data_IF_550975605803
#
_entry.id   IF_550975605803
#
_cell.length_a   1.000
_cell.length_b   1.000
_cell.length_c   1.000
_cell.angle_alpha   90.00
_cell.angle_beta   90.00
_cell.angle_gamma   90.00
#
_symmetry.space_group_name_H-M   'P 1'
#
loop_
_entity.id
_entity.type
_entity.pdbx_description
1 polymer ?
#
# COMPACT_ATOMS: atom_id res chain seq x y z
N UNK A 1 -30.33 -15.46 -17.62
CA UNK A 1 -29.23 -15.79 -16.18
C UNK A 1 -28.36 -15.01 -16.52
N UNK A 2 -27.83 -13.72 -16.01
CA UNK A 2 -26.91 -12.73 -16.07
C UNK A 2 -25.46 -13.41 -15.08
N UNK A 3 -24.46 -14.01 -15.81
CA UNK A 3 -23.41 -14.45 -14.88
C UNK A 3 -22.93 -12.89 -13.99
N UNK A 4 -23.30 -13.05 -13.11
CA UNK A 4 -22.97 -12.24 -11.97
C UNK A 4 -21.79 -12.66 -11.39
N UNK A 5 -20.47 -11.75 -11.65
CA UNK A 5 -19.37 -12.48 -11.36
C UNK A 5 -19.32 -12.36 -9.86
N UNK A 6 -19.11 -13.82 -9.14
CA UNK A 6 -19.32 -13.88 -7.90
C UNK A 6 -18.40 -12.83 -7.19
N UNK A 7 -18.19 -12.28 -6.54
CA UNK A 7 -17.74 -11.27 -5.74
C UNK A 7 -16.92 -12.07 -4.75
N UNK A 8 -15.83 -12.08 -4.53
CA UNK A 8 -14.93 -12.59 -3.01
C UNK A 8 -14.98 -12.01 -1.63
N UNK A 9 -16.25 -11.92 -0.99
CA UNK A 9 -16.36 -11.15 -0.19
C UNK A 9 -15.29 -11.26 0.97
N UNK A 10 -14.84 -12.70 1.11
CA UNK A 10 -13.76 -13.19 1.97
C UNK A 10 -12.33 -11.84 1.72
N UNK A 11 -12.17 -11.13 0.91
CA UNK A 11 -11.23 -10.32 0.26
C UNK A 11 -11.67 -9.11 0.81
N UNK A 12 -12.50 -8.43 0.73
CA UNK A 12 -13.17 -7.58 0.89
C UNK A 12 -13.18 -7.11 3.14
N UNK A 13 -13.43 -8.63 3.18
CA UNK A 13 -13.24 -8.22 4.80
C UNK A 13 -11.76 -8.69 5.03
N UNK A 14 -10.43 -9.25 4.63
CA UNK A 14 -9.69 -9.04 4.76
C UNK A 14 -9.08 -7.40 4.68
N UNK A 15 -9.41 -6.88 3.81
CA UNK A 15 -9.42 -5.74 3.55
C UNK A 15 -9.82 -4.86 4.61
N UNK A 16 -11.05 -5.10 5.18
CA UNK A 16 -11.64 -4.36 6.24
C UNK A 16 -11.05 -4.31 7.66
N UNK A 17 -10.52 -5.96 7.58
CA UNK A 17 -9.64 -5.96 8.69
C UNK A 17 -8.27 -5.78 9.05
N UNK A 18 -7.38 -5.74 7.80
CA UNK A 18 -5.97 -5.06 7.73
C UNK A 18 -5.60 -3.74 7.76
N UNK A 19 -6.73 -2.70 7.31
CA UNK A 19 -6.86 -1.22 7.48
C UNK A 19 -7.63 -1.35 8.86
N UNK A 20 -8.52 -1.41 9.58
CA UNK A 20 -8.57 -1.57 11.20
C UNK A 20 -7.44 -1.54 11.66
N UNK A 21 -6.58 -3.21 11.96
CA UNK A 21 -5.41 -3.45 12.57
C UNK A 21 -4.50 -2.29 12.10
N UNK A 22 -4.34 -1.75 11.20
CA UNK A 22 -3.44 -0.82 10.64
C UNK A 22 -3.59 0.55 11.41
N UNK A 23 -4.73 1.00 11.34
CA UNK A 23 -5.18 2.29 12.08
C UNK A 23 -4.94 2.29 13.72
N UNK A 24 -5.15 1.37 14.37
CA UNK A 24 -4.60 1.01 15.69
C UNK A 24 -3.22 0.44 15.74
N UNK A 25 -2.98 0.13 14.99
CA UNK A 25 -1.40 -0.15 15.45
C UNK A 25 -0.67 1.06 15.11
N UNK A 26 -0.90 1.75 13.97
CA UNK A 26 -0.25 3.39 14.03
C UNK A 26 -0.64 4.49 15.20
N UNK A 27 -1.52 4.51 15.60
CA UNK A 27 -1.84 5.04 16.98
C UNK A 27 -1.25 4.72 17.80
N UNK A 28 -1.12 3.55 17.89
CA UNK A 28 -0.58 2.92 19.58
C UNK A 28 1.12 3.00 19.44
N UNK A 29 1.54 2.65 18.20
CA UNK A 29 2.99 3.04 17.66
C UNK A 29 3.73 4.46 17.72
N UNK A 30 2.77 5.17 17.25
CA UNK A 30 2.84 7.09 17.49
C UNK A 30 3.19 7.20 18.67
N UNK A 31 1.90 7.04 19.82
CA UNK A 31 1.79 7.44 20.61
C UNK A 31 1.73 6.85 21.81
N UNK A 32 1.76 6.14 21.97
CA UNK A 32 2.05 4.85 23.23
C UNK A 32 3.52 4.97 23.89
N UNK A 33 3.30 5.27 24.73
CA UNK A 33 5.17 5.84 25.97
C UNK A 33 5.49 4.27 25.82
N UNK A 34 6.83 5.11 25.86
CA UNK A 34 7.98 3.60 25.55
C UNK A 34 7.99 3.03 26.56
N UNK A 35 8.06 3.42 27.45
CA UNK A 35 8.06 2.75 29.21
C UNK A 35 6.62 1.51 29.12
N UNK A 36 5.54 1.47 28.07
CA UNK A 36 4.48 0.57 28.27
C UNK A 36 4.78 -0.04 27.16
N UNK A 37 6.08 -0.19 26.52
CA UNK A 37 6.11 -0.99 25.34
C UNK A 37 7.35 -2.23 25.78
N UNK A 38 7.08 -2.90 26.35
CA UNK A 38 7.50 -3.97 27.18
C UNK A 38 7.19 -5.18 26.73
N UNK A 39 8.03 -5.82 25.62
CA UNK A 39 7.62 -7.31 25.41
C UNK A 39 7.90 -8.61 26.44
N UNK A 40 8.05 -8.17 27.63
CA UNK A 40 7.54 -9.08 28.97
C UNK A 40 6.54 -9.18 29.19
N UNK A 41 5.42 -8.10 28.69
CA UNK A 41 4.19 -7.73 28.93
C UNK A 41 3.33 -9.05 28.02
N UNK A 42 2.53 -9.86 28.60
CA UNK A 42 2.02 -10.83 28.05
C UNK A 42 0.87 -10.10 26.29
N UNK A 43 0.20 -8.87 27.15
CA UNK A 43 -0.48 -8.43 26.64
C UNK A 43 0.03 -7.58 25.29
N UNK A 44 1.00 -6.87 25.47
CA UNK A 44 1.49 -6.32 24.56
C UNK A 44 2.25 -6.71 23.35
N UNK A 45 2.91 -8.43 23.77
CA UNK A 45 3.06 -9.21 23.24
C UNK A 45 2.39 -9.73 21.92
N UNK A 46 1.46 -10.01 22.09
CA UNK A 46 0.37 -10.43 21.69
C UNK A 46 0.17 -9.15 20.34
N UNK A 47 -0.68 -8.41 20.91
CA UNK A 47 -1.14 -7.14 20.29
C UNK A 47 -0.01 -6.87 19.01
N UNK A 48 1.34 -7.03 19.82
CA UNK A 48 2.69 -6.71 18.67
C UNK A 48 2.76 -7.66 17.91
N UNK A 49 2.55 -9.35 17.97
CA UNK A 49 2.23 -10.43 17.30
C UNK A 49 1.52 -9.71 15.94
N UNK A 50 0.28 -9.74 16.39
CA UNK A 50 -1.06 -9.07 15.35
C UNK A 50 -1.01 -8.39 14.35
N UNK A 51 -0.28 -7.29 15.20
CA UNK A 51 0.42 -5.86 14.48
C UNK A 51 0.65 -5.77 13.27
N UNK A 52 2.27 -6.92 13.19
CA UNK A 52 2.95 -7.77 12.68
C UNK A 52 2.39 -8.34 11.28
N UNK A 53 1.57 -8.94 11.04
CA UNK A 53 0.68 -9.36 10.25
C UNK A 53 -0.09 -8.69 9.25
N UNK A 54 -0.39 -7.52 10.05
CA UNK A 54 -1.14 -6.36 9.10
C UNK A 54 -0.61 -5.91 7.78
N UNK A 55 0.78 -5.80 7.63
CA UNK A 55 1.14 -5.31 6.07
C UNK A 55 1.36 -6.53 5.21
N UNK A 56 2.28 -7.76 5.56
CA UNK A 56 2.23 -8.46 4.78
C UNK A 56 0.57 -9.12 4.57
N UNK A 57 -0.31 -9.07 4.96
CA UNK A 57 -1.64 -8.92 4.69
C UNK A 57 -2.12 -8.27 3.61
N UNK A 58 -2.01 -7.43 3.90
CA UNK A 58 -2.60 -5.98 3.27
C UNK A 58 -1.87 -5.88 1.45
N UNK A 59 -0.43 -6.13 1.65
CA UNK A 59 0.01 -6.43 0.14
C UNK A 59 -0.31 -7.50 -0.28
N UNK A 60 -0.50 -8.86 0.33
CA UNK A 60 -0.97 -9.92 -0.30
C UNK A 60 -2.15 -9.79 -1.06
N UNK A 61 -3.07 -9.22 -0.50
CA UNK A 61 -4.45 -9.08 -0.62
C UNK A 61 -4.52 -7.67 -2.18
N UNK A 62 -3.74 -6.60 -1.70
CA UNK A 62 -3.64 -5.82 -3.06
C UNK A 62 -3.13 -6.38 -4.31
N UNK A 63 -2.11 -7.38 -4.06
CA UNK A 63 -1.67 -8.48 -5.16
C UNK A 63 -2.20 -8.89 -6.30
N UNK A 64 -3.13 -10.02 -4.95
CA UNK A 64 -4.22 -10.51 -5.19
C UNK A 64 -5.43 -10.61 -5.79
N UNK A 65 -6.09 -9.05 -5.29
CA UNK A 65 -7.45 -8.41 -6.52
C UNK A 65 -7.14 -7.82 -7.25
N UNK A 66 -6.09 -7.29 -7.72
CA UNK A 66 -5.38 -6.60 -8.68
C UNK A 66 -5.21 -7.48 -9.74
N UNK A 67 -4.51 -8.51 -9.30
CA UNK A 67 -4.68 -9.46 -10.62
C UNK A 67 -5.53 -10.41 -10.89
N UNK A 68 -6.36 -10.60 -10.21
CA UNK A 68 -7.81 -11.51 -10.19
C UNK A 68 -8.02 -10.74 -10.99
N UNK A 69 -8.35 -9.01 -11.10
CA UNK A 69 -9.13 -8.73 -12.26
C UNK A 69 -8.70 -8.14 -13.28
N UNK A 70 -7.03 -8.52 -13.54
CA UNK A 70 -6.19 -8.52 -14.79
C UNK A 70 -6.28 -9.84 -15.65
N UNK A 71 -6.38 -10.54 -14.86
CA UNK A 71 -6.46 -12.09 -15.72
C UNK A 71 -8.37 -12.21 -16.25
N UNK A 72 -9.12 -11.92 -15.79
CA UNK A 72 -10.90 -12.16 -15.61
C UNK A 72 -11.31 -11.72 -17.17
N UNK A 73 -10.35 -10.65 -17.00
CA UNK A 73 -10.92 -9.75 -18.63
C UNK A 73 -10.82 -10.69 -20.07
N UNK A 74 -11.97 -10.69 -20.73
CA UNK A 74 -11.77 -11.47 -21.86
C UNK A 74 -11.19 -9.98 -22.77
N UNK A 75 -11.51 -8.86 -22.97
CA UNK A 75 -11.60 -8.26 -23.38
C UNK A 75 -10.03 -7.24 -24.44
N UNK A 76 -9.22 -8.33 -24.64
CA UNK A 76 -7.96 -7.43 -24.98
C UNK A 76 -6.64 -8.35 -24.54
N UNK A 77 -5.52 -8.44 -24.91
CA UNK A 77 -4.58 -9.06 -24.40
C UNK A 77 -3.23 -8.01 -24.20
N UNK A 78 -1.49 -7.90 -23.81
CA UNK A 78 -0.76 -7.30 -23.14
C UNK A 78 -1.61 -6.04 -22.85
N UNK A 79 -0.96 -4.51 -23.82
CA UNK A 79 -1.46 -3.52 -24.04
C UNK A 79 -2.64 -3.19 -23.59
N UNK A 80 -3.26 -3.64 -25.13
CA UNK A 80 -4.85 -3.87 -24.68
C UNK A 80 -5.78 -4.07 -23.77
N UNK A 81 -5.52 -4.72 -23.30
CA UNK A 81 -5.95 -5.07 -22.12
C UNK A 81 -7.18 -3.32 -21.28
N UNK A 82 -7.87 -3.19 -21.14
CA UNK A 82 -8.36 -2.28 -20.31
C UNK A 82 -7.72 -1.90 -18.80
N UNK A 83 -7.63 -3.19 -18.38
CA UNK A 83 -6.85 -3.58 -17.08
C UNK A 83 -5.75 -2.74 -16.75
N UNK A 84 -5.03 -3.20 -17.91
CA UNK A 84 -3.61 -2.82 -17.59
C UNK A 84 -3.54 -1.45 -17.75
N UNK A 85 -3.69 -0.29 -18.25
CA UNK A 85 -4.38 1.06 -18.30
C UNK A 85 -5.13 1.70 -17.26
N UNK A 86 -5.95 0.63 -16.69
CA UNK A 86 -6.53 1.44 -15.52
C UNK A 86 -5.24 1.04 -14.28
N UNK A 87 -5.09 -0.04 -14.11
CA UNK A 87 -3.46 -0.47 -13.43
C UNK A 87 -2.33 0.12 -12.85
N UNK A 88 -2.44 0.69 -13.98
CA UNK A 88 -0.91 1.90 -14.34
C UNK A 88 -1.59 3.03 -13.83
N UNK A 89 -2.60 3.78 -14.21
CA UNK A 89 -3.23 5.23 -13.53
C UNK A 89 -3.20 4.72 -12.44
N UNK A 90 -3.72 3.76 -11.78
CA UNK A 90 -3.87 3.70 -10.14
C UNK A 90 -2.30 3.59 -9.37
N UNK A 91 -1.40 2.94 -10.21
CA UNK A 91 -0.19 2.60 -9.60
C UNK A 91 0.25 4.24 -9.25
N UNK A 92 0.30 4.92 -10.63
CA UNK A 92 0.98 6.40 -10.25
C UNK A 92 -0.21 6.75 -9.70
N UNK A 93 -1.48 6.95 -9.53
CA UNK A 93 -2.46 7.88 -8.08
C UNK A 93 -1.89 7.41 -6.66
N UNK A 94 -1.13 6.01 -6.42
CA UNK A 94 -0.96 5.42 -5.16
C UNK A 94 0.49 6.23 -5.04
N UNK A 95 1.16 6.71 -5.95
CA UNK A 95 2.71 7.01 -5.60
C UNK A 95 2.36 8.71 -5.70
N UNK A 96 1.53 9.12 -6.89
CA UNK A 96 1.45 10.69 -6.33
C UNK A 96 0.79 11.03 -4.89
N UNK A 97 -0.61 10.01 -4.34
CA UNK A 97 -0.77 10.35 -2.83
C UNK A 97 0.11 10.16 -1.89
N UNK A 98 0.57 9.28 -1.93
CA UNK A 98 2.07 9.23 -1.30
C UNK A 98 2.98 10.09 -1.04
N UNK A 99 3.11 10.36 -1.67
CA UNK A 99 4.10 11.75 -1.53
C UNK A 99 3.23 13.13 -1.46
N UNK A 100 2.00 13.08 -1.74
CA UNK A 100 0.79 14.45 -1.72
C UNK A 100 0.76 14.67 0.27
N UNK A 101 0.40 13.20 0.42
CA UNK A 101 0.83 13.13 2.19
C UNK A 101 1.39 13.49 2.91
N UNK A 102 2.67 13.18 2.19
CA UNK A 102 4.03 13.85 2.82
C UNK A 102 4.17 15.03 2.83
N UNK A 103 3.68 15.56 1.86
CA UNK A 103 4.15 17.21 1.27
C UNK A 103 3.61 18.25 2.60
N UNK A 104 4.14 19.25 2.99
CA UNK A 104 4.46 20.18 4.17
C UNK A 104 4.23 21.12 3.57
N UNK A 105 2.77 21.94 3.59
CA UNK A 105 2.93 23.66 2.51
C UNK A 105 2.93 24.21 3.14
N UNK A 106 3.70 24.30 4.50
CA UNK A 106 4.50 25.48 5.16
C UNK A 106 6.08 25.50 5.11
N UNK A 107 6.35 24.22 4.83
CA UNK A 107 7.52 24.07 3.97
C UNK A 107 8.00 24.69 2.68
N UNK A 108 7.22 24.61 2.12
CA UNK A 108 7.33 24.67 0.86
C UNK A 108 6.85 26.19 0.48
N UNK A 109 5.84 27.03 1.17
CA UNK A 109 6.03 28.47 0.97
C UNK A 109 7.31 28.82 1.35
N UNK A 110 7.78 28.25 2.07
CA UNK A 110 9.47 28.83 2.71
C UNK A 110 10.98 28.57 1.54
N UNK A 111 10.10 27.64 0.82
CA UNK A 111 11.43 26.82 0.06
C UNK A 111 12.29 25.76 0.49
N UNK A 112 11.49 24.99 1.26
CA UNK A 112 12.13 24.04 2.03
C UNK A 112 11.30 22.49 1.72
N UNK A 113 11.70 21.66 1.79
CA UNK A 113 12.01 20.42 1.31
C UNK A 113 12.39 19.63 2.63
N UNK A 114 11.49 18.89 3.35
CA UNK A 114 11.85 18.03 4.10
C UNK A 114 12.08 16.40 4.01
N UNK A 115 13.17 16.17 4.28
CA UNK A 115 13.80 14.81 4.18
C UNK A 115 12.99 13.62 4.17
N UNK A 116 11.72 13.64 5.24
CA UNK A 116 10.51 13.07 5.31
C UNK A 116 9.63 12.89 4.13
N UNK A 117 9.59 13.88 3.33
CA UNK A 117 9.04 14.44 1.58
C UNK A 117 9.29 12.76 1.10
N UNK A 118 10.65 12.55 1.28
CA UNK A 118 11.27 11.44 0.75
C UNK A 118 11.18 10.13 0.88
N UNK A 119 10.74 10.13 1.97
CA UNK A 119 10.58 8.82 2.78
C UNK A 119 9.43 7.65 2.16
N UNK A 120 9.61 6.44 1.58
CA UNK A 120 8.60 5.76 1.39
C UNK A 120 8.06 4.66 2.11
N UNK A 121 6.72 5.05 1.79
CA UNK A 121 5.85 4.22 3.37
C UNK A 121 4.64 3.10 2.05
N UNK A 122 3.34 2.52 2.80
CA UNK A 122 3.09 2.05 2.57
C UNK A 122 2.23 2.14 0.50
N UNK A 123 1.51 3.11 0.27
CA UNK A 123 0.93 3.67 -0.45
C UNK A 123 2.35 3.50 -1.92
N UNK A 124 3.22 4.05 -1.45
CA UNK A 124 4.32 4.71 -2.52
C UNK A 124 4.85 2.60 -3.25
N UNK A 125 5.23 2.18 -2.22
CA UNK A 125 5.13 0.57 -2.18
C UNK A 125 4.05 -0.23 -2.71
N UNK A 126 2.70 -0.61 -2.77
CA UNK A 126 1.66 -0.71 -3.45
C UNK A 126 1.60 -0.58 -4.70
N UNK A 127 1.57 0.97 -4.82
CA UNK A 127 1.73 1.29 -6.20
C UNK A 127 2.57 1.34 -6.87
N UNK A 128 4.09 0.95 -6.79
CA UNK A 128 4.87 0.29 -7.35
C UNK A 128 5.21 -1.28 -7.61
N UNK A 129 4.33 -1.83 -6.39
CA UNK A 129 3.99 -3.14 -6.82
C UNK A 129 3.35 -3.60 -7.76
N UNK A 130 1.97 -2.87 -8.29
CA UNK A 130 1.31 -3.21 -9.07
C UNK A 130 1.70 -2.60 -10.09
N UNK A 131 2.88 -1.76 -10.32
CA UNK A 131 3.34 -1.35 -11.65
C UNK A 131 4.10 -2.50 -11.85
N UNK A 132 5.05 -3.11 -11.23
CA UNK A 132 5.67 -4.26 -11.10
C UNK A 132 5.10 -5.83 -11.66
N UNK A 133 3.95 -5.68 -10.90
CA UNK A 133 2.92 -7.34 -11.40
C UNK A 133 2.46 -6.72 -13.10
N UNK A 134 2.23 -5.94 -13.17
CA UNK A 134 1.89 -5.24 -14.54
C UNK A 134 2.73 -5.14 -15.55
N UNK A 135 4.35 -5.19 -15.15
CA UNK A 135 5.48 -5.23 -15.81
C UNK A 135 5.93 -6.62 -16.11
N UNK A 136 5.66 -7.35 -15.42
CA UNK A 136 6.14 -9.14 -15.72
C UNK A 136 4.72 -9.73 -16.07
N UNK A 137 3.53 -9.39 -16.27
CA UNK A 137 2.47 -9.70 -17.04
C UNK A 137 2.51 -9.02 -18.52
N UNK A 138 3.02 -8.19 -18.62
CA UNK A 138 3.64 -7.66 -20.18
C UNK A 138 4.48 -9.02 -20.63
N UNK A 139 5.69 -8.54 -20.10
CA UNK A 139 6.53 -9.54 -20.46
C UNK A 139 6.12 -11.30 -21.07
N UNK A 140 5.36 -11.81 -19.87
CA UNK A 140 4.57 -13.45 -20.13
C UNK A 140 3.26 -12.81 -20.50
N UNK A 141 2.27 -12.22 -20.84
CA UNK A 141 1.38 -11.81 -21.25
C UNK A 141 0.94 -13.06 -22.97
N UNK A 142 2.00 -13.13 -23.61
CA UNK A 142 1.79 -14.14 -25.05
C UNK A 142 2.03 -15.79 -24.29
N UNK A 143 2.54 -16.01 -22.93
CA UNK A 143 2.18 -17.38 -22.77
C UNK A 143 1.18 -17.81 -21.56
N UNK A 144 1.50 -19.14 -21.14
CA UNK A 144 0.46 -19.64 -20.22
C UNK A 144 0.52 -18.39 -18.65
N UNK A 145 -0.88 -18.40 -18.20
CA UNK A 145 -0.84 -17.92 -17.03
C UNK A 145 -0.19 -18.77 -15.99
N UNK A 146 -0.22 -19.74 -16.17
CA UNK A 146 1.15 -20.94 -15.37
C UNK A 146 2.57 -20.09 -15.26
N UNK A 147 3.29 -19.63 -16.25
CA UNK A 147 4.24 -19.42 -16.62
C UNK A 147 4.72 -17.61 -15.79
N UNK A 148 3.13 -16.82 -16.14
CA UNK A 148 3.47 -15.66 -15.04
C UNK A 148 3.11 -15.74 -13.92
N UNK A 149 2.63 -16.49 -13.31
CA UNK A 149 2.17 -17.17 -11.76
C UNK A 149 3.61 -18.10 -10.96
N UNK A 150 4.33 -18.14 -12.39
CA UNK A 150 5.45 -19.19 -11.48
C UNK A 150 7.00 -18.08 -11.67
N UNK A 151 6.74 -16.95 -12.40
CA UNK A 151 7.29 -16.17 -12.26
C UNK A 151 7.30 -15.53 -11.34
N UNK A 152 6.30 -14.67 -11.03
CA UNK A 152 6.16 -14.38 -9.58
C UNK A 152 6.49 -14.71 -8.30
N UNK A 153 5.88 -16.09 -8.36
CA UNK A 153 6.21 -16.36 -7.23
C UNK A 153 7.98 -17.24 -7.40
N UNK A 154 8.30 -17.45 -7.92
CA UNK A 154 9.91 -17.39 -8.18
C UNK A 154 10.67 -15.64 -7.78
N UNK A 155 10.56 -14.78 -8.19
CA UNK A 155 10.67 -13.20 -7.56
C UNK A 155 10.53 -13.32 -6.33
N UNK A 156 9.50 -13.59 -5.90
CA UNK A 156 8.99 -13.43 -4.14
C UNK A 156 9.71 -14.35 -3.28
N UNK A 157 10.00 -15.55 -3.51
CA UNK A 157 11.13 -16.57 -2.93
C UNK A 157 12.54 -15.77 -3.31
N UNK A 158 13.04 -15.43 -4.45
CA UNK A 158 14.23 -15.17 -4.49
C UNK A 158 13.94 -13.48 -3.63
N UNK A 159 13.31 -12.58 -3.68
CA UNK A 159 13.75 -11.62 -2.63
C UNK A 159 13.10 -11.90 -1.23
N UNK A 160 12.70 -13.20 -0.63
CA UNK A 160 12.80 -13.35 0.52
C UNK A 160 13.83 -14.39 0.98
N UNK A 161 14.61 -14.66 -0.04
CA UNK A 161 15.59 -16.11 0.72
C UNK A 161 16.87 -14.91 0.50
N UNK A 162 17.25 -14.05 -0.30
CA UNK A 162 18.12 -13.02 -0.49
C UNK A 162 18.17 -11.45 0.63
N UNK A 163 16.50 -11.90 1.55
CA UNK A 163 16.56 -10.62 2.17
C UNK A 163 18.01 -10.24 3.01
N UNK A 164 18.32 -11.11 3.64
CA UNK A 164 19.63 -10.97 4.57
C UNK A 164 20.63 -10.27 4.07
N UNK A 165 20.90 -10.81 2.76
CA UNK A 165 22.47 -9.87 2.03
C UNK A 165 21.95 -8.05 1.88
N UNK A 166 21.07 -8.46 1.03
CA UNK A 166 20.80 -6.98 0.09
C UNK A 166 20.27 -5.85 1.41
N UNK A 167 19.61 -6.57 2.59
CA UNK A 167 18.86 -5.37 3.80
C UNK A 167 20.50 -4.86 4.26
N UNK A 168 21.63 -5.08 4.52
CA UNK A 168 22.37 -4.28 4.35
C UNK A 168 23.22 -3.61 3.51
N UNK A 169 22.75 -3.47 2.66
CA UNK A 169 22.90 -2.44 1.44
C UNK A 169 22.73 -1.16 1.51
N UNK A 170 23.24 -0.02 1.60
CA UNK A 170 22.52 1.55 2.30
C UNK A 170 22.46 1.66 0.60
N UNK A 171 22.91 1.26 -0.58
CA UNK A 171 22.74 2.16 -1.65
C UNK A 171 23.22 3.36 -1.88
N UNK A 172 24.16 3.96 -1.17
CA UNK A 172 24.99 5.12 -1.50
C UNK A 172 25.18 6.08 -2.53
N UNK A 173 25.22 5.37 -3.79
CA UNK A 173 25.29 5.14 -4.99
C UNK A 173 24.37 5.88 -5.53
N UNK A 174 22.60 5.61 -5.09
CA UNK A 174 21.95 6.22 -5.58
C UNK A 174 21.06 7.79 -4.67
N UNK A 175 20.79 8.71 -5.32
CA UNK A 175 19.95 9.74 -4.65
C UNK A 175 18.85 9.16 -3.83
N UNK A 176 19.30 10.18 -2.58
CA UNK A 176 18.08 9.63 -1.59
C UNK A 176 16.94 9.65 -1.96
N UNK A 177 16.28 9.89 -2.83
CA UNK A 177 14.73 9.91 -3.48
C UNK A 177 14.51 8.58 -4.47
N UNK A 178 15.58 7.26 -4.68
CA UNK A 178 15.03 6.28 -4.88
C UNK A 178 15.71 5.30 -4.03
N UNK A 179 16.95 5.62 -3.56
CA UNK A 179 17.31 4.96 -2.50
C UNK A 179 16.67 4.55 -1.09
N UNK A 180 15.77 5.35 -0.97
CA UNK A 180 14.65 4.97 -0.21
C UNK A 180 13.61 4.06 -0.73
N UNK A 181 13.40 3.61 -1.79
CA UNK A 181 12.78 2.49 -2.51
C UNK A 181 13.69 1.30 -2.01
N UNK A 182 14.27 1.00 -2.12
CA UNK A 182 15.22 -0.20 -2.40
C UNK A 182 16.20 -0.28 -0.82
N UNK A 183 16.20 0.38 0.13
CA UNK A 183 17.04 0.91 1.70
C UNK A 183 15.84 0.95 2.56
N UNK A 184 16.13 0.53 3.80
CA UNK A 184 15.20 1.38 4.92
C UNK A 184 16.30 2.24 5.82
N UNK A 185 17.51 2.46 5.40
CA UNK A 185 18.61 3.08 5.91
C UNK A 185 18.58 4.27 5.94
N UNK A 186 17.50 5.11 5.26
CA UNK A 186 17.08 6.65 4.87
C UNK A 186 15.88 6.88 5.90
N UNK A 187 15.59 5.34 6.55
CA UNK A 187 13.84 5.90 7.38
C UNK A 187 12.75 5.33 6.60
N UNK A 188 12.77 4.79 5.40
CA UNK A 188 11.75 4.32 4.99
C UNK A 188 11.64 2.77 5.69
N UNK A 189 10.04 2.84 5.90
CA UNK A 189 9.74 1.94 6.54
C UNK A 189 9.09 0.50 5.63
N UNK A 190 8.52 0.98 4.41
CA UNK A 190 8.00 -0.24 3.15
C UNK A 190 8.78 -0.16 1.62
N UNK A 191 10.12 -0.24 2.22
CA UNK A 191 11.07 -0.64 0.65
C UNK A 191 10.19 -1.41 -0.55
N UNK A 192 10.47 -1.48 -1.51
CA UNK A 192 9.83 -2.54 -2.54
C UNK A 192 10.20 -3.51 -2.70
N UNK A 193 11.74 -3.69 -2.22
CA UNK A 193 12.63 -5.16 -1.57
C UNK A 193 12.34 -5.27 -0.07
N UNK A 194 11.95 -5.82 0.50
CA UNK A 194 11.34 -7.42 0.00
C UNK A 194 9.38 -7.50 0.18
N UNK A 195 9.19 -6.12 -0.04
CA UNK A 195 7.42 -5.81 0.52
C UNK A 195 6.47 -6.49 -1.28
N UNK A 196 7.29 -6.42 -2.07
CA UNK A 196 7.17 -7.04 -3.66
C UNK A 196 6.86 -8.41 -3.54
N UNK A 197 7.42 -8.96 -2.54
CA UNK A 197 7.37 -10.58 -2.40
C UNK A 197 6.04 -10.88 -1.97
N UNK A 198 5.61 -10.14 -1.10
CA UNK A 198 3.91 -10.28 -0.58
C UNK A 198 2.96 -10.11 -2.08
N UNK A 199 3.02 -9.03 -2.21
CA UNK A 199 2.18 -8.52 -3.61
C UNK A 199 2.08 -9.57 -4.74
N UNK A 200 3.22 -9.70 -5.18
CA UNK A 200 3.56 -10.82 -5.94
C UNK A 200 2.91 -12.27 -5.56
N UNK A 201 3.32 -13.11 -4.32
CA UNK A 201 2.75 -14.12 -4.33
C UNK A 201 1.40 -13.84 -4.17
N UNK A 202 0.52 -12.93 -3.43
CA UNK A 202 -0.69 -12.80 -3.25
C UNK A 202 -1.09 -12.61 -5.03
N UNK A 203 -0.89 -11.69 -6.33
CA UNK A 203 -1.48 -12.53 -7.61
C UNK A 203 -1.27 -13.31 -8.14
N UNK A 204 0.29 -13.98 -7.91
CA UNK A 204 0.39 -15.48 -8.20
C UNK A 204 -0.85 -16.78 -7.50
N UNK A 205 -1.20 -16.50 -6.19
CA UNK A 205 -2.02 -17.11 -5.79
C UNK A 205 -3.58 -16.71 -6.52
N UNK A 206 -4.05 -15.85 -6.74
CA UNK A 206 -4.77 -15.01 -7.55
C UNK A 206 -5.32 -15.76 -8.96
N UNK A 207 -4.08 -16.28 -9.36
CA UNK A 207 -4.38 -17.45 -10.58
C UNK A 207 -4.70 -18.54 -10.14
N UNK A 208 -4.38 -19.38 -9.71
CA UNK A 208 -5.09 -20.57 -8.98
C UNK A 208 -6.67 -20.44 -8.60
N UNK A 209 -6.95 -19.04 -7.94
CA UNK A 209 -8.09 -18.73 -7.55
C UNK A 209 -9.19 -18.59 -8.88
N UNK A 210 -8.93 -18.11 -9.58
CA UNK A 210 -9.16 -17.59 -11.23
C UNK A 210 -9.62 -18.98 -11.95
N UNK A 211 -8.49 -20.03 -12.21
CA UNK A 211 -8.45 -21.09 -12.85
C UNK A 211 -9.50 -22.15 -11.45
N UNK A 212 -9.46 -22.49 -10.60
CA UNK A 212 -10.09 -23.43 -9.96
C UNK A 212 -11.39 -23.15 -8.99
N UNK A 213 -11.58 -21.93 -8.68
CA UNK A 213 -12.94 -21.75 -7.76
C UNK A 213 -13.91 -22.25 -7.91
N UNK A 214 -14.53 -22.37 -9.66
CA UNK A 214 -15.46 -23.18 -10.05
C UNK A 214 -15.49 -24.70 -10.10
N UNK A 215 -14.73 -25.27 -9.27
CA UNK A 215 -14.77 -26.85 -9.17
C UNK A 215 -14.82 -26.97 -7.78
N UNK A 216 -15.87 -28.07 -7.77
CA UNK A 216 -16.20 -28.92 -6.36
C UNK A 216 -14.93 -29.11 -5.60
N UNK A 217 -15.26 -28.55 -4.38
CA UNK A 217 -14.01 -29.14 -3.64
C UNK A 217 -12.72 -27.85 -3.66
N UNK A 218 -12.89 -27.16 -4.41
CA UNK A 218 -11.52 -26.19 -4.53
C UNK A 218 -11.61 -25.09 -2.84
N UNK A 219 -12.97 -25.17 -2.55
CA UNK A 219 -12.69 -24.51 -1.67
C UNK A 219 -12.32 -25.17 0.13
N UNK A 220 -12.81 -26.17 0.16
CA UNK A 220 -12.13 -26.79 1.53
C UNK A 220 -11.07 -27.33 0.64
N UNK A 221 -10.38 -27.54 -0.27
CA UNK A 221 -8.86 -28.21 -0.22
C UNK A 221 -7.97 -26.72 -0.01
N UNK A 222 -8.39 -26.10 -0.73
CA UNK A 222 -8.05 -24.12 -0.45
C UNK A 222 -7.42 -24.06 0.89
N UNK A 223 -8.59 -23.80 1.58
CA UNK A 223 -8.61 -23.65 3.07
C UNK A 223 -7.83 -24.90 3.88
N UNK A 224 -7.51 -26.34 3.52
CA UNK A 224 -6.61 -26.94 4.19
C UNK A 224 -5.40 -26.92 3.77
N UNK A 225 -4.99 -26.71 2.14
CA UNK A 225 -4.03 -26.26 1.92
C UNK A 225 -3.26 -25.35 2.69
N UNK A 226 -4.15 -23.90 2.77
CA UNK A 226 -2.99 -23.03 3.12
C UNK A 226 -3.16 -22.86 4.94
N UNK A 227 -3.88 -23.70 5.69
CA UNK A 227 -3.81 -24.06 6.84
C UNK A 227 -2.32 -24.97 6.81
N UNK A 228 -2.31 -25.78 6.27
CA UNK A 228 -0.90 -27.05 6.26
C UNK A 228 -0.02 -26.11 6.18
N UNK A 229 0.13 -25.25 4.67
CA UNK A 229 1.17 -24.84 4.52
C UNK A 229 1.97 -23.24 4.85
N UNK A 230 0.63 -22.75 5.43
CA UNK A 230 1.02 -21.34 6.36
C UNK A 230 1.54 -22.12 8.68
N UNK A 231 1.37 -23.33 8.62
CA UNK A 231 1.97 -23.91 9.97
C UNK A 231 2.87 -24.43 9.53
N UNK A 232 2.70 -24.88 8.47
CA UNK A 232 4.29 -25.55 8.04
C UNK A 232 5.26 -23.97 7.75
N UNK A 233 5.20 -22.92 7.58
CA UNK A 233 5.93 -21.69 7.41
C UNK A 233 5.94 -21.50 8.81
N UNK A 234 5.14 -21.33 9.74
CA UNK A 234 5.12 -20.66 10.98
C UNK A 234 6.04 -21.80 11.65
N UNK A 235 6.16 -22.98 11.73
CA UNK A 235 6.78 -24.04 12.44
C UNK A 235 8.11 -24.62 12.16
N UNK A 236 8.06 -25.03 11.34
CA UNK A 236 9.10 -25.79 10.68
C UNK A 236 10.21 -24.73 9.40
N UNK A 237 9.48 -23.72 8.82
CA UNK A 237 10.37 -23.02 8.07
C UNK A 237 11.77 -22.57 8.62
N UNK A 238 11.67 -22.32 10.05
CA UNK A 238 13.60 -21.71 10.41
C UNK A 238 14.09 -23.04 10.91
N UNK A 239 13.58 -24.03 11.86
CA UNK A 239 14.50 -25.37 11.75
C UNK A 239 14.99 -25.73 10.61
N UNK A 240 14.41 -26.11 9.06
CA UNK A 240 14.57 -26.20 7.59
C UNK A 240 15.57 -25.41 7.19
N UNK A 241 15.60 -24.07 7.25
CA UNK A 241 16.92 -23.24 7.14
C UNK A 241 18.37 -23.74 7.71
N UNK A 242 17.74 -23.77 9.28
CA UNK A 242 19.17 -24.08 10.11
C UNK A 242 19.70 -25.50 9.26
N UNK A 243 18.58 -26.64 9.15
CA UNK A 243 19.25 -28.03 8.99
C UNK A 243 20.41 -27.75 6.93
N UNK A 244 19.47 -26.77 6.21
CA UNK A 244 20.61 -26.33 5.30
C UNK A 244 21.47 -26.19 5.80
N UNK A 245 22.06 -25.15 6.48
CA UNK A 245 22.85 -24.35 6.84
C UNK A 245 24.05 -25.28 7.66
N UNK A 246 23.83 -26.39 8.40
CA UNK A 246 24.49 -27.34 8.84
C UNK A 246 24.94 -28.30 7.64
N UNK A 247 23.93 -28.86 6.56
CA UNK A 247 24.38 -29.64 5.58
C UNK A 247 25.13 -28.81 4.89
N UNK A 248 24.94 -27.32 4.48
CA UNK A 248 25.55 -27.30 3.07
C UNK A 248 27.10 -26.40 3.56
N UNK A 249 27.36 -25.56 4.96
CA UNK A 249 27.96 -24.36 5.43
C UNK A 249 27.69 -23.36 4.97
N UNK A 250 26.47 -22.73 4.17
CA UNK A 250 25.99 -21.53 3.35
C UNK A 250 25.29 -20.77 4.94
N UNK A 251 26.33 -19.21 4.84
CA UNK A 251 25.71 -18.72 6.25
C UNK A 251 24.77 -17.98 5.55
N UNK A 252 23.95 -18.37 4.65
CA UNK A 252 22.77 -17.54 4.12
C UNK A 252 21.65 -17.99 4.69
N UNK A 253 22.03 -19.05 5.15
CA UNK A 253 20.55 -20.06 5.60
C UNK A 253 20.87 -19.96 7.19
N UNK A 254 21.69 -20.02 7.42
CA UNK A 254 21.21 -19.21 9.44
C UNK A 254 21.15 -17.82 9.43
N UNK A 255 21.47 -17.19 8.88
CA UNK A 255 21.08 -15.71 8.82
C UNK A 255 19.94 -15.69 8.74
N UNK A 256 18.72 -16.60 7.71
CA UNK A 256 17.50 -16.45 7.48
C UNK A 256 16.71 -17.02 8.56
N UNK A 257 17.47 -18.03 9.55
CA UNK A 257 17.39 -18.80 10.81
C UNK A 257 16.63 -17.97 11.80
N UNK A 258 17.81 -17.21 12.29
CA UNK A 258 18.05 -15.95 12.98
C UNK A 258 17.38 -14.79 13.03
N UNK A 259 16.48 -14.64 11.86
CA UNK A 259 15.70 -13.54 11.62
C UNK A 259 14.34 -13.68 10.10
N UNK A 260 13.80 -14.58 10.12
CA UNK A 260 12.62 -15.54 9.83
C UNK A 260 11.44 -14.96 9.80
N UNK A 261 11.24 -13.60 9.58
CA UNK A 261 10.28 -12.98 9.71
C UNK A 261 9.96 -12.95 8.72
N UNK A 262 10.20 -12.80 7.43
CA UNK A 262 9.21 -13.28 5.83
C UNK A 262 8.47 -14.42 5.74
N UNK A 263 8.93 -15.18 5.58
CA UNK A 263 8.34 -16.91 5.67
C UNK A 263 8.04 -17.05 6.89
N UNK A 264 7.71 -16.54 8.39
CA UNK A 264 6.96 -16.57 9.30
C UNK A 264 5.47 -15.95 9.09
N UNK A 265 6.02 -14.85 8.36
CA UNK A 265 4.65 -14.21 7.89
C UNK A 265 4.13 -14.08 7.12
N UNK A 266 4.29 -15.11 6.14
CA UNK A 266 3.57 -15.53 5.07
C UNK A 266 2.29 -16.79 5.09
N UNK A 267 3.42 -17.58 6.18
CA UNK A 267 2.55 -18.55 7.14
C UNK A 267 1.46 -17.99 7.56
N UNK A 268 1.21 -16.85 8.53
CA UNK A 268 0.27 -15.73 9.35
C UNK A 268 -0.33 -15.37 8.00
N UNK A 269 -0.07 -14.74 6.93
CA UNK A 269 -0.78 -14.62 5.24
C UNK A 269 -2.09 -15.60 5.11
N UNK A 270 -0.98 -16.91 5.06
CA UNK A 270 -2.01 -18.14 4.85
C UNK A 270 -3.49 -18.77 5.69
N UNK A 271 -2.63 -18.26 7.01
CA UNK A 271 -3.63 -18.95 7.76
C UNK A 271 -4.91 -17.57 8.25
N UNK A 272 -4.24 -16.51 7.90
CA UNK A 272 -5.24 -15.32 7.64
C UNK A 272 -6.42 -15.75 6.74
N UNK A 273 -6.11 -15.94 5.58
CA UNK A 273 -6.36 -15.64 4.34
C UNK A 273 -7.59 -17.57 4.26
N UNK A 274 -6.98 -18.39 4.88
CA UNK A 274 -7.85 -19.61 5.32
C UNK A 274 -9.27 -18.98 6.54
N UNK A 275 -8.93 -18.15 7.42
CA UNK A 275 -9.73 -18.07 8.37
C UNK A 275 -11.01 -17.33 7.51
N UNK A 276 -10.68 -16.14 7.23
CA UNK A 276 -11.17 -15.25 5.70
C UNK A 276 -12.25 -16.20 5.42
N UNK A 277 -11.66 -16.97 4.82
CA UNK A 277 -12.26 -18.08 3.81
C UNK A 277 -13.43 -19.07 4.32
N UNK A 278 -13.20 -19.43 5.63
CA UNK A 278 -14.35 -20.69 6.51
C UNK A 278 -15.47 -19.37 6.75
N UNK A 279 -14.78 -18.13 7.31
CA UNK A 279 -15.57 -17.21 7.81
C UNK A 279 -16.63 -15.84 6.91
N UNK A 280 -16.59 -16.58 5.91
CA UNK A 280 -16.88 -15.98 4.47
C UNK A 280 -18.54 -15.68 4.50
N UNK A 281 -19.68 -16.53 4.99
CA UNK A 281 -21.06 -16.64 5.12
C UNK A 281 -21.44 -15.68 6.25
N UNK A 282 -20.48 -15.47 7.38
CA UNK A 282 -20.42 -14.89 8.43
C UNK A 282 -20.36 -13.08 7.97
N UNK A 283 -19.18 -13.17 7.36
CA UNK A 283 -18.55 -11.70 7.38
C UNK A 283 -19.20 -10.57 5.39
N UNK A 284 -20.50 -11.18 5.43
CA UNK A 284 -21.07 -10.82 4.21
C UNK A 284 -21.82 -9.09 4.96
N UNK A 285 -21.84 -9.06 6.02
CA UNK A 285 -21.91 -7.12 6.27
C UNK A 285 -21.42 -6.03 5.48
N UNK A 286 -22.65 -5.27 5.21
CA UNK A 286 -22.35 -4.21 4.66
C UNK A 286 -21.61 -3.30 4.60
N UNK A 287 -21.74 -2.86 6.00
CA UNK A 287 -21.08 -1.77 6.61
C UNK A 287 -19.15 -2.66 6.19
N UNK A 288 -18.69 -3.44 7.02
CA UNK A 288 -17.41 -4.42 6.96
C UNK A 288 -17.07 -4.31 5.31
N UNK A 289 -18.13 -4.83 4.50
CA UNK A 289 -17.66 -5.25 2.84
C UNK A 289 -17.22 -3.18 2.71
N UNK A 290 -18.03 -2.36 2.78
CA UNK A 290 -18.04 -0.81 2.39
C UNK A 290 -16.48 -0.51 3.05
N UNK A 291 -16.28 -0.58 4.25
CA UNK A 291 -14.83 -0.58 4.84
C UNK A 291 -13.59 -0.86 3.83
N UNK A 292 -13.83 -2.33 3.73
CA UNK A 292 -13.01 -3.44 2.65
C UNK A 292 -12.65 -2.23 1.65
N UNK A 293 -13.84 -1.59 1.42
CA UNK A 293 -13.79 -1.40 -0.65
C UNK A 293 -12.76 0.17 -0.10
N UNK A 294 -13.43 0.68 0.73
CA UNK A 294 -13.06 2.39 0.72
C UNK A 294 -11.78 2.22 1.70
N UNK A 295 -10.50 1.49 1.64
CA UNK A 295 -9.36 1.46 2.12
C UNK A 295 -8.39 2.26 1.78
N UNK A 296 -8.66 3.09 0.91
CA UNK A 296 -7.93 4.68 0.55
C UNK A 296 -8.16 5.52 1.22
N UNK A 297 -9.01 5.88 1.24
CA UNK A 297 -9.77 6.74 1.56
C UNK A 297 -9.69 6.61 3.65
N UNK A 298 -9.57 5.56 3.80
CA UNK A 298 -9.87 5.37 5.34
C UNK A 298 -8.07 5.83 5.87
N UNK A 299 -7.21 5.32 4.63
CA UNK A 299 -6.01 5.53 4.77
C UNK A 299 -5.45 7.26 4.37
N UNK A 300 -5.51 7.77 4.06
CA UNK A 300 -5.68 9.15 3.26
C UNK A 300 -5.96 9.85 5.00
N UNK A 301 -7.33 9.52 4.88
CA UNK A 301 -7.63 10.69 6.40
C UNK A 301 -6.96 9.94 7.33
N UNK A 302 -6.94 8.91 8.09
CA UNK A 302 -5.98 8.60 9.23
C UNK A 302 -4.77 9.00 9.34
N UNK A 303 -3.95 9.38 8.04
CA UNK A 303 -2.68 9.58 7.75
C UNK A 303 -2.43 11.52 7.86
N UNK A 304 -3.80 11.77 8.14
CA UNK A 304 -4.36 13.62 7.62
C UNK A 304 -4.52 13.52 9.15
N UNK A 305 -4.83 12.74 9.89
CA UNK A 305 -5.36 12.77 11.82
C UNK A 305 -4.33 12.89 12.35
N UNK A 306 -3.64 11.27 11.85
CA UNK A 306 -2.33 11.29 13.02
C UNK A 306 -1.36 11.79 12.72
N UNK A 307 -0.20 12.38 11.16
CA UNK A 307 0.37 12.75 10.81
C UNK A 307 0.65 14.03 10.82
N UNK A 308 -0.90 14.80 10.75
CA UNK A 308 -0.82 16.18 9.89
C UNK A 308 -0.31 16.74 8.63
N UNK A 309 -0.70 15.37 7.99
CA UNK A 309 -0.27 16.14 6.23
C UNK A 309 -0.78 17.74 5.67
N UNK A 310 0.35 18.13 4.95
CA UNK A 310 -0.40 19.24 4.39
C UNK A 310 0.43 20.35 5.69
N UNK A 311 -0.44 20.31 7.04
CA UNK A 311 -0.19 21.60 7.93
C UNK A 311 1.17 21.14 9.00
N UNK A 312 1.78 19.72 9.17
CA UNK A 312 2.40 19.45 9.89
C UNK A 312 1.86 19.01 11.72
N UNK A 313 0.11 19.52 11.70
CA UNK A 313 -0.65 19.55 12.90
C UNK A 313 -1.28 18.18 13.04
N UNK A 314 -0.74 16.67 13.49
CA UNK A 314 -1.22 15.36 13.59
C UNK A 314 -1.06 15.22 14.98
N UNK A 315 -1.88 14.29 15.53
CA UNK A 315 -1.98 13.80 16.98
C UNK A 315 -0.45 13.06 17.31
N UNK A 316 0.42 12.85 16.26
CA UNK A 316 1.55 12.96 16.66
C UNK A 316 2.54 14.12 17.23
N UNK A 317 2.56 15.15 16.50
CA UNK A 317 3.29 16.43 17.31
C UNK A 317 2.94 16.40 18.29
N UNK A 318 1.60 16.47 19.19
CA UNK A 318 1.41 16.51 20.44
C UNK A 318 1.45 15.53 21.55
N UNK A 319 1.36 14.37 21.04
CA UNK A 319 0.99 13.07 21.74
C UNK A 319 1.85 12.16 21.83
N UNK A 320 3.55 12.65 20.70
CA UNK A 320 4.43 11.67 20.52
C UNK A 320 4.60 10.65 21.84
N UNK A 321 4.64 9.63 21.92
CA UNK A 321 5.34 8.67 22.85
C UNK A 321 4.70 9.14 24.58
N UNK A 322 3.89 9.97 24.27
CA UNK A 322 3.31 10.35 25.54
C UNK A 322 2.17 9.53 25.98
N UNK A 323 1.44 8.95 25.92
CA UNK A 323 -0.05 8.11 26.26
C UNK A 323 0.50 6.94 27.30
N UNK A 324 -0.15 6.68 28.10
CA UNK A 324 0.13 5.57 28.94
C UNK A 324 -1.35 5.09 28.61
N UNK A 325 -1.18 3.37 28.53
CA UNK A 325 -2.32 2.56 28.20
C UNK A 325 -3.32 2.57 28.08
N UNK A 326 -3.94 3.22 29.72
CA UNK A 326 -5.83 3.74 29.67
C UNK A 326 -5.96 4.90 29.09
N UNK A 327 -5.34 5.47 28.82
CA UNK A 327 -5.25 6.34 27.42
C UNK A 327 -5.37 6.57 26.14
N UNK A 328 -4.38 5.17 25.80
CA UNK A 328 -3.80 5.00 24.54
C UNK A 328 -4.84 3.92 23.40
N UNK A 329 -5.42 2.95 24.62
CA UNK A 329 -6.65 1.97 24.07
C UNK A 329 -7.58 2.64 23.96
N UNK A 330 -8.53 3.14 24.98
CA UNK A 330 -9.69 3.86 24.31
C UNK A 330 -9.35 4.63 23.06
N UNK A 331 -8.43 5.03 23.41
CA UNK A 331 -7.88 6.80 21.99
C UNK A 331 -7.72 5.65 20.47
N UNK A 332 -7.16 4.51 20.67
CA UNK A 332 -6.88 4.02 19.69
C UNK A 332 -8.06 3.38 18.74
N UNK A 333 -9.18 3.41 19.53
CA UNK A 333 -10.76 2.77 19.37
C UNK A 333 -11.43 3.98 18.96
N UNK A 334 -11.38 5.13 19.28
CA UNK A 334 -11.89 6.17 18.68
C UNK A 334 -11.73 7.15 17.75
N UNK A 335 -10.26 6.54 17.49
CA UNK A 335 -9.65 6.98 16.18
C UNK A 335 -9.74 6.23 15.48
N UNK A 336 -9.83 5.20 15.39
CA UNK A 336 -10.59 3.63 14.27
C UNK A 336 -11.44 4.09 13.65
N UNK A 337 -12.83 4.52 14.85
CA UNK A 337 -14.01 5.01 14.87
C UNK A 337 -14.27 6.38 13.82
N UNK A 338 -13.47 7.44 14.33
CA UNK A 338 -13.58 8.34 13.37
C UNK A 338 -12.97 8.53 12.21
N UNK A 339 -11.94 7.70 11.87
CA UNK A 339 -11.12 7.58 10.89
C UNK A 339 -11.71 7.09 9.75
N UNK A 340 -12.78 5.56 10.15
CA UNK A 340 -13.46 4.98 9.37
C UNK A 340 -14.95 6.06 8.90
N UNK A 341 -15.46 6.71 9.84
CA UNK A 341 -17.03 7.12 9.90
C UNK A 341 -16.41 7.96 8.76
N UNK A 342 -15.47 9.31 8.85
CA UNK A 342 -15.08 10.27 8.18
C UNK A 342 -14.86 9.65 6.53
N UNK A 343 -14.24 8.29 6.75
CA UNK A 343 -13.58 8.46 5.18
C UNK A 343 -14.97 7.47 4.46
N UNK A 344 -16.26 7.25 5.13
CA UNK A 344 -16.92 6.25 4.53
C UNK A 344 -18.10 7.59 4.37
N UNK A 345 -18.20 9.02 5.22
CA UNK A 345 -18.68 9.91 4.75
C UNK A 345 -18.38 10.50 3.79
N UNK A 346 -17.21 10.71 3.45
CA UNK A 346 -16.31 11.11 2.23
C UNK A 346 -16.92 10.49 0.64
N UNK A 347 -16.75 9.25 1.05
CA UNK A 347 -17.08 7.88 0.06
C UNK A 347 -18.25 7.96 -0.15
N UNK A 348 -19.50 8.50 0.50
CA UNK A 348 -20.67 8.58 0.07
C UNK A 348 -20.78 10.15 -0.57
N UNK A 349 -20.39 10.96 -0.66
CA UNK A 349 -20.43 12.67 -1.18
C UNK A 349 -19.23 12.59 -1.97
N UNK A 350 -18.54 11.47 -2.27
CA UNK A 350 -16.98 11.96 -3.03
C UNK A 350 -17.91 12.56 -4.58
N UNK A 351 -18.87 11.96 -5.21
CA UNK A 351 -18.98 12.74 -6.79
C UNK A 351 -19.37 13.96 -6.12
N UNK A 352 -20.05 14.47 -5.47
CA UNK A 352 -20.85 15.58 -5.10
C UNK A 352 -19.66 16.68 -5.06
N UNK A 353 -18.40 15.91 -4.41
CA UNK A 353 -17.13 16.58 -3.70
C UNK A 353 -16.99 17.13 -5.01
N UNK A 354 -16.76 16.40 -5.66
CA UNK A 354 -15.82 16.33 -7.08
C UNK A 354 -16.27 17.23 -8.08
N UNK A 355 -17.63 17.12 -7.98
CA UNK A 355 -18.28 17.75 -9.10
C UNK A 355 -17.83 19.56 -8.24
N UNK A 356 -17.87 19.63 -6.99
CA UNK A 356 -18.24 21.05 -6.95
C UNK A 356 -16.55 22.05 -6.79
N UNK A 357 -15.69 20.42 -6.34
CA UNK A 357 -13.82 21.09 -6.88
C UNK A 357 -13.95 21.42 -7.84
N UNK A 358 -14.18 20.84 -9.37
CA UNK A 358 -14.45 20.69 -10.74
C UNK A 358 -14.71 22.55 -11.17
N UNK A 359 -15.99 22.52 -10.33
CA UNK A 359 -16.69 23.57 -10.97
C UNK A 359 -16.12 25.11 -10.39
N UNK A 360 -15.51 24.81 -9.06
CA UNK A 360 -14.80 25.78 -8.81
C UNK A 360 -12.99 26.05 -9.40
N UNK A 361 -12.86 25.17 -9.61
CA UNK A 361 -11.28 24.76 -10.33
C UNK A 361 -11.47 25.49 -11.79
N UNK A 362 -12.84 25.49 -12.33
CA UNK A 362 -13.01 26.44 -13.91
C UNK A 362 -13.28 27.35 -13.56
N UNK A 363 -13.85 28.12 -12.71
CA UNK A 363 -13.93 29.50 -11.96
C UNK A 363 -12.88 29.88 -11.71
N UNK A 364 -11.92 29.38 -10.81
CA UNK A 364 -10.90 29.85 -10.65
C UNK A 364 -9.70 30.08 -11.66
N UNK A 365 -9.83 29.26 -12.55
CA UNK A 365 -9.21 29.41 -14.07
C UNK A 365 -9.52 29.99 -14.99
N UNK A 366 -10.89 30.82 -15.26
CA UNK A 366 -11.32 31.51 -15.81
C UNK A 366 -11.00 33.16 -15.35
N UNK A 367 -11.47 32.98 -14.04
CA UNK A 367 -10.67 34.14 -13.39
C UNK A 367 -9.32 34.85 -13.72
N UNK A 368 -8.20 33.25 -13.64
CA UNK A 368 -6.61 33.14 -14.02
C UNK A 368 -6.62 33.93 -15.19
N UNK A 369 -7.22 33.01 -16.15
CA UNK A 369 -6.98 33.87 -17.86
C UNK A 369 -7.87 34.99 -17.93
N UNK A 370 -8.30 35.09 -17.43
CA UNK A 370 -9.01 36.46 -17.61
C UNK A 370 -8.20 37.80 -16.96
N UNK A 371 -7.76 37.63 -15.76
CA UNK A 371 -6.28 38.43 -15.09
C UNK A 371 -5.07 38.66 -16.31
N UNK A 372 -4.90 37.09 -16.80
CA UNK A 372 -3.95 37.10 -17.71
C UNK A 372 -3.96 38.14 -19.21
N UNK A 373 -4.93 37.60 -19.45
CA UNK A 373 -5.63 38.26 -20.55
C UNK A 373 -5.52 39.92 -20.54
N UNK A 374 -6.16 40.13 -19.93
CA UNK A 374 -6.23 41.81 -18.94
C UNK A 374 -4.64 42.38 -19.12
N UNK A 375 -3.56 41.94 -18.21
CA UNK A 375 -2.46 42.27 -18.00
C UNK A 375 -1.86 41.92 -19.29
N UNK A 376 -2.21 41.16 -20.11
CA UNK A 376 -1.23 41.04 -21.92
C UNK A 376 -1.68 42.39 -22.24
N UNK A 377 -3.32 43.00 -22.35
CA UNK A 377 -3.80 44.00 -22.95
C UNK A 377 -2.92 44.74 -22.80
N UNK A 378 -2.76 44.88 -21.12
CA UNK A 378 -2.10 46.14 -20.90
C UNK A 378 -0.91 46.72 -20.77
N UNK A 379 -0.31 45.58 -20.55
CA UNK A 379 1.68 45.79 -20.33
C UNK A 379 1.69 46.08 -22.19
N UNK A 380 1.34 45.01 -23.25
CA UNK A 380 1.70 44.92 -24.15
C UNK A 380 1.74 46.37 -24.99
N UNK A 381 1.05 47.23 -25.23
CA UNK A 381 0.99 48.49 -25.71
C UNK A 381 2.30 49.61 -25.26
N UNK A 382 2.25 48.93 -23.70
CA UNK A 382 3.41 50.08 -22.82
C UNK A 382 4.56 49.73 -23.03
N UNK A 383 4.72 48.37 -23.44
CA UNK A 383 6.66 47.80 -23.84
C UNK A 383 6.42 47.85 -25.30
N UNK A 384 5.82 48.07 -26.34
CA UNK A 384 5.64 48.96 -27.34
C UNK A 384 6.27 49.97 -27.41
N UNK A 385 5.50 50.78 -26.64
CA UNK A 385 6.23 52.56 -26.62
C UNK A 385 7.04 52.48 -26.08
N UNK A 386 7.42 51.62 -25.09
CA UNK A 386 8.73 51.93 -24.47
C UNK A 386 9.94 51.26 -25.51
N UNK A 387 9.43 50.07 -26.31
CA UNK A 387 10.59 49.72 -27.31
C UNK A 387 10.92 50.84 -28.38
N UNK A 388 10.12 51.37 -29.13
CA UNK A 388 9.56 52.67 -30.04
C UNK A 388 10.45 54.14 -29.28
N UNK A 389 10.63 53.85 -28.11
CA UNK A 389 11.22 54.94 -27.65
C UNK A 389 13.05 54.87 -27.88
N UNK A 390 13.35 53.68 -27.39
CA UNK A 390 14.85 53.07 -27.61
C UNK A 390 15.00 52.61 -29.22
N UNK A 391 14.01 52.98 -30.13
CA UNK A 391 14.53 52.52 -31.77
C UNK A 391 14.52 51.26 -32.05
N UNK A 392 13.66 50.38 -30.85
CA UNK A 392 13.92 48.82 -30.45
C UNK A 392 12.94 48.56 -31.57
N UNK A 393 11.98 48.77 -32.00
CA UNK A 393 10.58 48.36 -32.69
C UNK A 393 10.37 49.46 -34.09
N UNK A 394 9.84 48.35 -34.87
CA UNK A 394 9.33 49.49 -35.74
C UNK A 394 8.40 50.08 -36.05
N UNK A 395 7.72 51.16 -36.83
CA UNK A 395 6.14 51.71 -36.07
C UNK A 395 5.16 51.05 -37.11
#
# INVERSE_FOLDING_TARGET
>A
VTNSSKRLFFIDAIRAWAILMMLQGHFIDGLLDTAFRDDSNVGYSIWKYFRGITAPVFFTVSGFIFTFLLVKGKDGQGFNNPRVKKGIKRGLELLFIGYLLRTNFMGLLNGQIYPSFYIVDVLHCIGLSLLGIIGIYLLTYRKRNLVFGLTLSAIAIVLFLFEPLYKQWGFSFLPQAFANYVTKANGSVFTIIPWFGYAALGASISLIFNKLRDRNYFFPLTIASLLAIGFALIKLSSPFFLSISEATGIKLFSDIFYNNYLFIRLGDVFVVFAIFMVLERLLQNRTLLKIGQSTLSIYVVHFIILYGSFTGLGLYRFFHHSLNPYVAIPGAIAFMYISTYTALKYEDHKEEIKTQIAKGTEFTMKQIEFAAIYSYNTIKPRIIRLLRRFGLAKN
#
